data_IF_315038272173
#
_entry.id   IF_315038272173
#
_cell.length_a   1.000
_cell.length_b   1.000
_cell.length_c   1.000
_cell.angle_alpha   90.00
_cell.angle_beta   90.00
_cell.angle_gamma   90.00
#
_symmetry.space_group_name_H-M   'P 1'
#
loop_
_entity.id
_entity.type
_entity.pdbx_description
1 polymer ?
#
# COMPACT_ATOMS: atom_id res chain seq x y z
N UNK A 1 -0.18 -17.48 -5.35
CA UNK A 1 -1.19 -16.76 -6.18
C UNK A 1 0.05 -16.66 -7.88
N UNK A 2 0.04 -16.39 -8.89
CA UNK A 2 0.17 -16.58 -9.52
C UNK A 2 0.13 -15.49 -10.76
N UNK A 3 1.27 -15.27 -11.73
CA UNK A 3 0.55 -13.99 -12.89
C UNK A 3 0.55 -14.59 -14.03
N UNK A 4 -0.88 -14.08 -14.27
CA UNK A 4 -1.56 -14.34 -15.90
C UNK A 4 -1.20 -13.52 -17.08
N UNK A 5 -0.61 -14.23 -18.24
CA UNK A 5 -1.29 -13.03 -18.92
C UNK A 5 -2.65 -13.04 -19.98
N UNK A 6 -2.98 -11.81 -20.51
CA UNK A 6 -3.97 -12.17 -21.03
C UNK A 6 -4.12 -10.96 -22.18
N UNK A 7 -3.79 -11.64 -23.08
CA UNK A 7 -4.66 -10.60 -24.39
C UNK A 7 -5.84 -9.46 -24.51
N UNK A 8 -5.79 -8.87 -24.89
CA UNK A 8 -7.13 -7.89 -24.63
C UNK A 8 -7.08 -7.45 -26.09
N UNK A 9 -8.17 -6.78 -26.44
CA UNK A 9 -8.55 -6.01 -27.55
C UNK A 9 -8.90 -4.45 -27.43
N UNK A 10 -8.38 -3.35 -27.72
CA UNK A 10 -9.09 -2.15 -27.61
C UNK A 10 -10.28 -2.18 -28.54
N UNK A 11 -11.29 -2.24 -27.98
CA UNK A 11 -13.07 -1.60 -28.30
C UNK A 11 -12.78 -0.51 -29.29
N UNK A 12 -12.20 0.38 -29.33
CA UNK A 12 -12.15 1.60 -30.05
C UNK A 12 -11.32 1.71 -31.21
N UNK A 13 -10.16 1.39 -31.18
CA UNK A 13 -8.82 1.39 -31.84
C UNK A 13 -8.52 -0.23 -32.74
N UNK A 14 -8.83 -1.17 -32.06
CA UNK A 14 -9.07 -2.66 -32.55
C UNK A 14 -7.41 -3.57 -32.47
N UNK A 15 -6.77 -2.45 -31.46
CA UNK A 15 -5.61 -2.87 -31.20
C UNK A 15 -5.59 -3.89 -30.54
N UNK A 16 -4.61 -4.79 -30.24
CA UNK A 16 -4.53 -6.40 -29.11
C UNK A 16 -2.93 -6.12 -28.39
N UNK A 17 -3.26 -5.76 -27.31
CA UNK A 17 -2.06 -5.86 -26.17
C UNK A 17 -2.33 -6.64 -25.15
N UNK A 18 -1.52 -7.20 -24.10
CA UNK A 18 -1.52 -7.99 -23.02
C UNK A 18 -1.15 -7.32 -22.07
N UNK A 19 -1.88 -7.85 -21.23
CA UNK A 19 -1.92 -6.95 -19.83
C UNK A 19 -1.89 -8.77 -18.56
N UNK A 20 -1.19 -7.97 -17.74
CA UNK A 20 -0.72 -9.26 -16.72
C UNK A 20 -1.87 -8.51 -15.73
N UNK A 21 -1.84 -10.19 -14.88
CA UNK A 21 -3.00 -10.20 -13.66
C UNK A 21 -2.25 -11.18 -12.46
N UNK A 22 -2.47 -10.60 -11.27
CA UNK A 22 -2.09 -11.40 -10.10
C UNK A 22 -3.55 -12.53 -9.93
N UNK A 23 -3.17 -13.57 -9.79
CA UNK A 23 -4.69 -14.82 -9.50
C UNK A 23 -3.79 -15.65 -8.51
N UNK A 24 -5.22 -15.74 -7.58
CA UNK A 24 -5.45 -16.63 -6.53
C UNK A 24 -6.40 -17.64 -6.91
N UNK A 25 -5.67 -18.87 -6.87
CA UNK A 25 -6.73 -19.86 -6.76
C UNK A 25 -6.86 -20.12 -5.49
N UNK A 26 -8.33 -20.90 -5.25
CA UNK A 26 -8.93 -21.41 -3.93
C UNK A 26 -9.91 -22.68 -4.70
N UNK A 27 -9.99 -23.12 -3.54
CA UNK A 27 -11.68 -24.25 -3.95
C UNK A 27 -12.65 -24.05 -2.93
N UNK A 28 -13.48 -24.42 -4.04
CA UNK A 28 -15.27 -23.90 -3.49
C UNK A 28 -15.85 -25.37 -4.03
N UNK A 29 -15.80 -26.30 -2.45
CA UNK A 29 -16.15 -27.41 -2.54
C UNK A 29 -15.28 -28.09 -3.49
N UNK A 30 -15.69 -28.69 -4.67
CA UNK A 30 -15.02 -29.79 -5.77
C UNK A 30 -14.30 -28.90 -6.63
N UNK A 31 -14.56 -27.51 -6.48
CA UNK A 31 -14.22 -27.25 -7.93
C UNK A 31 -13.25 -25.88 -7.67
N UNK A 32 -12.12 -25.78 -8.31
CA UNK A 32 -11.04 -24.93 -8.06
C UNK A 32 -11.33 -23.86 -9.15
N UNK A 33 -11.47 -22.32 -8.41
CA UNK A 33 -11.67 -21.33 -8.97
C UNK A 33 -10.83 -19.94 -8.79
N UNK A 34 -10.53 -19.29 -9.42
CA UNK A 34 -9.75 -18.11 -9.71
C UNK A 34 -9.96 -16.71 -9.44
N UNK A 35 -9.97 -16.24 -8.61
CA UNK A 35 -9.84 -14.81 -8.26
C UNK A 35 -8.79 -13.85 -8.86
N UNK A 36 -8.77 -12.85 -9.70
CA UNK A 36 -7.97 -11.92 -9.51
C UNK A 36 -7.77 -10.94 -8.98
N UNK A 37 -6.61 -10.48 -7.83
CA UNK A 37 -6.29 -10.04 -6.69
C UNK A 37 -5.64 -8.58 -6.60
N UNK A 38 -4.98 -8.73 -8.37
CA UNK A 38 -4.97 -7.27 -8.72
C UNK A 38 -4.47 -7.25 -10.35
N UNK A 39 -4.77 -6.31 -11.29
CA UNK A 39 -4.36 -5.94 -12.33
C UNK A 39 -2.99 -5.26 -12.54
N UNK A 40 -1.99 -5.56 -13.53
CA UNK A 40 -0.68 -5.57 -12.96
C UNK A 40 -0.15 -5.05 -14.09
N UNK A 41 -1.03 -4.51 -15.52
CA UNK A 41 -0.74 -4.22 -16.38
C UNK A 41 0.23 -4.35 -17.75
N UNK A 42 1.10 -4.08 -18.29
CA UNK A 42 1.91 -4.64 -19.23
C UNK A 42 3.55 -4.71 -18.69
N UNK A 43 4.01 -6.14 -18.31
CA UNK A 43 4.93 -6.58 -17.86
C UNK A 43 5.80 -6.58 -18.50
N UNK A 44 7.10 -5.69 -18.56
CA UNK A 44 8.38 -6.34 -19.62
C UNK A 44 9.52 -7.33 -19.23
N UNK A 45 9.05 -8.20 -18.30
CA UNK A 45 10.19 -9.30 -17.81
C UNK A 45 9.66 -10.44 -18.26
N UNK A 46 11.17 -11.39 -18.44
CA UNK A 46 10.62 -12.72 -18.50
C UNK A 46 9.61 -13.74 -17.92
N UNK A 47 9.01 -14.32 -18.56
CA UNK A 47 8.00 -14.93 -18.10
C UNK A 47 8.46 -16.16 -17.04
N UNK A 48 9.82 -16.74 -16.82
CA UNK A 48 10.53 -17.54 -15.86
C UNK A 48 10.32 -16.74 -14.64
N UNK A 49 10.77 -15.15 -14.81
CA UNK A 49 10.19 -14.60 -13.57
C UNK A 49 9.26 -14.14 -12.72
N UNK A 50 8.33 -14.73 -13.36
CA UNK A 50 7.08 -14.49 -13.15
C UNK A 50 6.56 -15.08 -11.63
N UNK A 51 7.13 -16.13 -11.61
CA UNK A 51 6.80 -16.76 -10.26
C UNK A 51 7.09 -16.12 -9.65
N UNK A 52 8.84 -16.04 -9.06
CA UNK A 52 9.26 -14.68 -8.38
C UNK A 52 8.64 -13.89 -7.85
N UNK A 53 8.48 -12.92 -9.24
CA UNK A 53 7.48 -11.39 -8.81
C UNK A 53 6.04 -11.87 -7.84
N UNK A 54 5.59 -13.03 -8.36
CA UNK A 54 4.01 -13.27 -7.50
C UNK A 54 4.20 -13.59 -6.43
N UNK A 55 5.46 -14.45 -6.18
CA UNK A 55 5.82 -14.60 -4.65
C UNK A 55 6.17 -13.58 -4.04
N UNK A 56 7.01 -12.21 -4.77
CA UNK A 56 7.31 -11.19 -3.84
C UNK A 56 6.03 -10.23 -3.56
N UNK A 57 5.26 -10.08 -4.35
CA UNK A 57 3.86 -9.19 -4.49
C UNK A 57 2.98 -10.02 -3.27
N UNK A 58 3.00 -11.49 -3.23
CA UNK A 58 2.37 -12.10 -2.14
C UNK A 58 2.80 -11.84 -0.81
N UNK A 59 3.94 -12.11 -0.64
CA UNK A 59 4.57 -11.48 0.46
C UNK A 59 4.25 -10.05 0.82
N UNK A 60 4.36 -9.14 0.10
CA UNK A 60 4.45 -8.14 0.51
C UNK A 60 2.28 -7.57 0.64
N UNK A 61 1.84 -8.41 0.25
CA UNK A 61 0.08 -8.00 0.11
C UNK A 61 0.08 -8.94 1.80
N UNK A 62 0.58 -9.71 2.32
CA UNK A 62 0.10 -10.31 3.48
C UNK A 62 1.22 -9.37 4.86
N UNK A 63 1.85 -8.59 4.30
CA UNK A 63 2.28 -7.06 5.37
C UNK A 63 3.74 -7.92 5.64
N UNK A 64 4.30 -8.76 4.83
CA UNK A 64 5.78 -9.40 5.24
C UNK A 64 7.19 -8.96 3.90
N UNK A 65 7.63 -8.31 4.76
CA UNK A 65 9.10 -8.20 3.88
C UNK A 65 9.96 -9.26 3.72
N UNK A 66 10.67 -9.61 2.98
CA UNK A 66 11.72 -10.54 2.76
C UNK A 66 13.07 -9.29 3.06
N UNK A 67 13.69 -9.94 4.30
CA UNK A 67 14.97 -9.03 4.06
C UNK A 67 16.19 -9.56 3.69
N UNK A 68 15.77 -10.61 3.14
CA UNK A 68 17.30 -11.12 2.19
C UNK A 68 17.19 -10.31 1.07
N UNK A 69 18.35 -10.20 0.55
CA UNK A 69 18.66 -9.57 -1.10
C UNK A 69 18.13 -10.12 -1.80
N UNK A 70 16.94 -10.55 -2.56
CA UNK A 70 16.54 -11.35 -3.61
C UNK A 70 16.68 -9.96 -4.46
N UNK A 71 16.67 -10.32 -6.19
CA UNK A 71 16.70 -9.93 -7.26
C UNK A 71 16.18 -8.06 -7.05
N UNK A 72 17.00 -7.49 -7.05
CA UNK A 72 16.36 -5.70 -6.90
C UNK A 72 15.82 -5.51 -7.83
N UNK A 73 15.34 -5.81 -9.14
CA UNK A 73 15.11 -5.42 -10.18
C UNK A 73 13.43 -5.61 -10.10
N UNK A 74 13.11 -7.36 -9.69
CA UNK A 74 11.86 -7.68 -8.98
C UNK A 74 11.49 -6.66 -8.11
N UNK A 75 12.06 -6.62 -7.74
CA UNK A 75 11.17 -5.77 -5.71
C UNK A 75 11.14 -4.34 -6.44
N UNK A 76 12.00 -3.73 -7.17
CA UNK A 76 11.36 -2.17 -7.81
C UNK A 76 10.29 -2.44 -8.48
N UNK A 77 10.00 -3.30 -9.18
CA UNK A 77 8.84 -3.40 -10.31
C UNK A 77 7.97 -4.19 -9.51
N UNK A 78 7.75 -4.88 -8.52
CA UNK A 78 7.03 -4.74 -7.07
C UNK A 78 6.63 -3.86 -6.60
N UNK A 79 7.66 -2.97 -5.62
CA UNK A 79 6.84 -1.64 -5.46
C UNK A 79 6.32 -0.82 -6.23
N UNK A 80 6.63 -0.44 -7.50
CA UNK A 80 5.82 0.12 -8.79
C UNK A 80 4.36 0.29 -8.68
N UNK A 81 4.47 -1.62 -8.68
CA UNK A 81 2.97 -2.16 -9.22
C UNK A 81 1.85 -1.64 -7.98
N UNK A 82 2.59 -2.31 -6.78
CA UNK A 82 1.98 -1.79 -5.43
C UNK A 82 1.69 -0.58 -4.91
N UNK A 83 2.33 0.89 -5.27
CA UNK A 83 2.57 1.74 -5.47
C UNK A 83 0.99 2.66 -6.13
N UNK A 84 1.23 1.68 -7.18
CA UNK A 84 0.32 2.16 -8.60
C UNK A 84 -1.57 1.81 -8.17
N UNK A 85 -1.12 0.22 -7.62
CA UNK A 85 -2.52 -0.61 -7.17
C UNK A 85 -2.85 0.64 -5.57
N UNK A 86 -2.60 1.31 -4.79
CA UNK A 86 -2.45 1.69 -3.50
C UNK A 86 -3.19 2.80 -3.50
N UNK A 87 -2.94 3.72 -4.86
CA UNK A 87 -3.53 4.87 -5.35
C UNK A 87 -4.93 4.70 -5.62
N UNK A 88 -5.21 3.10 -6.76
CA UNK A 88 -6.30 2.68 -7.59
C UNK A 88 -7.24 2.18 -6.28
N UNK A 89 -6.87 1.86 -5.52
CA UNK A 89 -7.86 0.82 -4.14
C UNK A 89 -8.24 2.59 -3.49
N UNK A 90 -7.62 3.72 -3.21
CA UNK A 90 -8.58 4.45 -2.35
C UNK A 90 -9.28 5.20 -2.61
N UNK A 91 -9.25 5.25 -4.49
CA UNK A 91 -10.32 6.09 -5.66
C UNK A 91 -11.19 5.31 -5.58
N UNK A 92 -11.01 3.93 -5.90
CA UNK A 92 -12.03 2.93 -5.60
C UNK A 92 -13.24 2.90 -4.08
N UNK A 93 -12.65 2.86 -3.06
CA UNK A 93 -12.71 2.81 -1.67
C UNK A 93 -13.81 4.28 -1.42
N UNK A 94 -13.83 5.81 -2.27
CA UNK A 94 -14.15 6.71 -2.13
C UNK A 94 -15.37 6.61 -3.12
N UNK A 95 -15.04 6.34 -4.29
CA UNK A 95 -16.39 5.67 -4.96
C UNK A 95 -17.55 5.01 -4.73
N UNK A 96 -16.99 3.90 -3.73
CA UNK A 96 -17.90 2.89 -3.07
C UNK A 96 -18.96 3.35 -2.06
N UNK A 97 -18.02 4.47 -1.45
CA UNK A 97 -18.68 5.35 -0.40
C UNK A 97 -19.52 6.32 -0.78
N UNK A 98 -19.40 6.69 -1.57
CA UNK A 98 -20.90 7.62 -2.19
C UNK A 98 -21.93 7.23 -2.67
N UNK A 99 -21.65 6.04 -3.04
CA UNK A 99 -23.21 4.91 -2.92
C UNK A 99 -24.65 4.25 -1.86
N UNK A 100 -23.70 4.93 -0.46
CA UNK A 100 -24.68 4.07 0.72
C UNK A 100 -24.60 5.45 1.58
N UNK A 101 -25.02 6.12 1.15
CA UNK A 101 -25.58 6.98 2.88
C UNK A 101 -24.94 7.97 2.60
N UNK A 102 -24.24 8.63 2.30
CA UNK A 102 -23.16 9.53 2.83
C UNK A 102 -23.51 11.00 2.94
N UNK A 103 -23.47 11.12 4.02
CA UNK A 103 -23.97 12.90 4.78
C UNK A 103 -22.81 13.58 4.38
N UNK A 104 -22.90 14.76 3.93
CA UNK A 104 -21.57 15.76 3.02
C UNK A 104 -21.11 16.39 3.92
N UNK A 105 -19.90 16.51 4.78
CA UNK A 105 -19.47 17.25 5.52
C UNK A 105 -18.81 18.20 4.98
N UNK A 106 -19.01 20.24 5.06
CA UNK A 106 -18.24 20.63 4.55
C UNK A 106 -16.75 20.51 4.83
N UNK A 107 -16.00 20.26 4.49
CA UNK A 107 -14.19 20.07 4.98
C UNK A 107 -13.43 20.89 3.95
N UNK A 108 -12.49 21.62 4.77
CA UNK A 108 -11.40 22.32 4.14
C UNK A 108 -10.59 21.70 3.83
N UNK A 109 -10.34 21.37 2.09
CA UNK A 109 -9.32 20.50 1.68
C UNK A 109 -7.78 21.46 2.15
N UNK A 110 -7.52 22.13 1.94
CA UNK A 110 -6.23 23.12 2.45
C UNK A 110 -6.17 22.57 3.83
N UNK A 111 -7.02 22.32 4.68
CA UNK A 111 -6.52 21.31 6.27
C UNK A 111 -6.06 19.90 5.88
N UNK A 112 -6.15 19.47 4.84
CA UNK A 112 -6.72 17.85 4.90
C UNK A 112 -4.92 17.75 4.85
N UNK A 113 -4.12 16.64 6.22
CA UNK A 113 -3.12 16.50 5.52
C UNK A 113 -3.82 14.47 5.57
N UNK A 114 -2.60 14.29 4.65
CA UNK A 114 -2.73 12.34 4.79
C UNK A 114 -1.36 12.26 5.34
N UNK A 115 -1.67 11.22 6.26
CA UNK A 115 -0.39 10.78 6.99
C UNK A 115 -0.30 9.46 6.53
N UNK A 116 0.50 8.48 6.25
CA UNK A 116 0.09 7.33 5.96
C UNK A 116 0.67 6.48 7.23
N UNK A 117 -0.61 5.77 7.44
CA UNK A 117 -1.76 5.18 8.57
C UNK A 117 -0.63 4.14 9.02
N UNK A 118 0.08 3.87 8.14
CA UNK A 118 0.59 2.36 8.55
C UNK A 118 2.35 2.72 9.79
N UNK A 119 2.58 3.99 9.96
CA UNK A 119 3.81 4.95 10.64
C UNK A 119 3.16 5.31 11.85
N UNK A 120 1.59 5.52 11.70
CA UNK A 120 1.31 5.96 13.10
C UNK A 120 0.90 5.01 14.36
N UNK A 121 1.02 3.73 13.84
CA UNK A 121 1.02 2.69 15.47
C UNK A 121 2.08 3.07 16.10
N UNK A 122 3.06 2.75 15.58
CA UNK A 122 4.49 2.85 16.51
C UNK A 122 4.47 4.45 17.29
N UNK A 123 4.12 5.50 16.95
CA UNK A 123 4.40 6.64 17.05
C UNK A 123 3.28 7.27 18.36
N UNK A 124 1.85 6.66 18.03
CA UNK A 124 0.64 6.27 18.91
C UNK A 124 1.49 5.49 20.29
N UNK A 125 1.62 4.93 20.21
CA UNK A 125 2.40 3.91 21.75
C UNK A 125 3.40 5.40 21.88
N UNK A 126 4.52 5.37 21.13
CA UNK A 126 5.62 6.14 21.99
C UNK A 126 4.71 7.27 22.31
N UNK A 127 4.05 8.18 21.86
CA UNK A 127 3.27 9.37 22.21
C UNK A 127 2.28 8.70 23.72
N UNK A 128 1.73 7.88 23.75
CA UNK A 128 1.16 7.05 25.09
C UNK A 128 1.84 7.20 25.81
N UNK A 129 3.53 6.68 26.09
CA UNK A 129 3.91 6.18 26.73
C UNK A 129 5.22 7.51 27.36
N UNK A 130 4.82 8.35 26.29
CA UNK A 130 6.15 9.59 26.85
C UNK A 130 5.32 10.69 27.91
N UNK A 131 3.84 10.64 27.45
CA UNK A 131 2.97 11.18 28.55
C UNK A 131 2.78 10.38 29.72
N UNK A 132 2.74 9.29 29.76
CA UNK A 132 2.60 8.09 30.93
C UNK A 132 3.70 8.37 32.16
N UNK A 133 4.88 7.73 31.26
CA UNK A 133 6.05 8.32 31.91
C UNK A 133 6.73 9.86 32.24
N UNK A 134 5.55 10.90 32.10
CA UNK A 134 5.66 12.00 32.69
C UNK A 134 7.23 13.15 31.70
N UNK A 135 7.29 12.26 30.54
CA UNK A 135 9.02 12.47 30.38
C UNK A 135 9.09 13.95 29.95
N UNK A 136 8.22 14.88 29.49
CA UNK A 136 8.13 16.63 29.35
C UNK A 136 8.69 16.82 30.95
N UNK A 137 8.40 16.56 31.83
CA UNK A 137 7.98 16.66 33.24
C UNK A 137 9.84 16.30 33.78
N UNK A 138 10.16 15.26 33.53
CA UNK A 138 11.54 14.86 33.41
C UNK A 138 12.55 16.15 32.43
N UNK A 139 12.26 16.01 31.16
CA UNK A 139 13.00 16.80 30.56
C UNK A 139 12.98 18.32 31.10
N UNK A 140 12.08 19.05 31.33
CA UNK A 140 11.81 20.13 32.48
C UNK A 140 12.80 20.24 33.29
N UNK A 141 13.14 19.76 34.35
CA UNK A 141 13.59 19.11 35.42
C UNK A 141 15.20 18.70 35.38
N UNK A 142 15.14 18.73 34.00
CA UNK A 142 16.96 18.24 33.79
C UNK A 142 17.13 20.24 32.86
N UNK A 143 16.64 20.61 32.84
CA UNK A 143 16.99 22.07 32.43
C UNK A 143 16.57 22.33 30.69
N UNK A 144 15.83 21.41 29.92
CA UNK A 144 15.25 21.75 28.63
C UNK A 144 14.55 22.65 29.02
N UNK A 145 14.27 23.99 28.79
CA UNK A 145 13.27 24.85 28.97
C UNK A 145 12.92 25.34 27.37
N UNK A 146 11.50 25.68 27.44
CA UNK A 146 10.85 25.86 26.28
C UNK A 146 11.49 26.66 24.94
N UNK A 147 12.46 27.31 25.00
CA UNK A 147 12.82 28.00 24.05
C UNK A 147 13.92 27.54 22.66
N UNK A 148 14.05 26.41 22.76
CA UNK A 148 14.67 24.92 22.31
C UNK A 148 13.63 24.20 21.19
N UNK A 149 12.84 24.58 21.72
CA UNK A 149 11.63 23.02 21.31
C UNK A 149 11.00 23.10 19.67
N UNK A 150 11.07 24.84 19.36
CA UNK A 150 11.11 24.89 17.99
C UNK A 150 11.52 24.21 16.87
N UNK A 151 12.90 23.78 16.92
CA UNK A 151 13.97 23.70 16.62
C UNK A 151 13.84 21.92 16.34
N UNK A 152 13.11 20.97 17.16
CA UNK A 152 13.17 19.69 17.07
C UNK A 152 12.16 19.21 16.79
N UNK A 153 10.74 19.56 16.74
CA UNK A 153 9.44 19.32 16.26
C UNK A 153 9.31 19.30 14.77
N UNK A 154 10.50 19.55 13.87
CA UNK A 154 10.23 19.57 12.36
C UNK A 154 10.85 18.18 12.12
N UNK A 155 10.78 17.40 12.29
CA UNK A 155 11.03 16.18 11.79
C UNK A 155 10.12 15.07 11.34
#
# INVERSE_FOLDING_TARGET
MFIRAKTTKNKATGTKYIKHQLVRSYREGDKVRQEIVMDLGRLEIDPKDYKKLAQILTMRLAGSESLFEGDLELKSIADKVLSSFSVTQTLRSDREVITKDAEFLNVNTSSLEASDIRRLGPELIASSFYDRLKIKEQLLRCGLSRKRDRQLLKL
#
